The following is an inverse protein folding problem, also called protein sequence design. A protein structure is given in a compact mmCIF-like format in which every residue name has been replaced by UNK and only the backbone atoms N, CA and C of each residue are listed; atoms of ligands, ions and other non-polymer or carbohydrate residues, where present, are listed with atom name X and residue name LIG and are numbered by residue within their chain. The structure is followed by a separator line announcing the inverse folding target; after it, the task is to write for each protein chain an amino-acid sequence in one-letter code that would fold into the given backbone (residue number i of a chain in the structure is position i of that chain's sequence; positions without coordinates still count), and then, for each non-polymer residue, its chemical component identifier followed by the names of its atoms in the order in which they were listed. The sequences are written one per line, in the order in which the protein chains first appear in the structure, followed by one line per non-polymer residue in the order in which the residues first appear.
data_IF_970538921727
#
_entry.id   IF_970538921727
#
_cell.length_a   1.000
_cell.length_b   1.000
_cell.length_c   1.000
_cell.angle_alpha   90.00
_cell.angle_beta   90.00
_cell.angle_gamma   90.00
#
_symmetry.space_group_name_H-M   'P 1'
#
loop_
_entity.id
_entity.type
_entity.pdbx_description
1 polymer ?
#
# COMPACT_ATOMS: atom_id res chain seq x y z
N UNK A 1 12.41 -8.35 5.82
CA UNK A 1 11.97 -8.20 4.58
C UNK A 1 13.44 -9.47 3.64
N UNK A 2 12.78 -9.49 2.73
CA UNK A 2 13.38 -10.28 2.01
C UNK A 2 14.25 -9.50 0.84
N UNK A 3 15.22 -9.97 -0.32
CA UNK A 3 15.74 -9.25 -0.99
C UNK A 3 14.80 -8.81 -2.13
N UNK A 4 13.99 -9.53 -2.86
CA UNK A 4 12.36 -8.98 -3.67
C UNK A 4 12.31 -8.09 -2.82
N UNK A 5 11.79 -7.84 -1.72
CA UNK A 5 10.48 -6.70 -0.59
C UNK A 5 11.50 -5.64 -0.29
N UNK A 6 13.33 -5.51 -0.19
CA UNK A 6 13.91 -4.60 -0.21
C UNK A 6 14.52 -4.06 -1.39
N UNK A 7 14.26 -4.47 -2.42
CA UNK A 7 14.49 -4.00 -3.83
C UNK A 7 12.93 -3.13 -4.05
N UNK A 8 11.86 -3.54 -4.14
CA UNK A 8 10.87 -2.43 -4.24
C UNK A 8 10.78 -1.27 -3.29
N UNK A 9 11.27 -1.77 -1.46
CA UNK A 9 11.25 -0.57 -0.43
C UNK A 9 12.38 0.91 -1.02
N UNK A 10 13.95 -0.11 -1.48
CA UNK A 10 14.36 1.28 -2.12
C UNK A 10 14.16 1.70 -3.51
N UNK A 11 12.37 1.59 -4.23
CA UNK A 11 11.78 2.48 -5.23
C UNK A 11 10.90 2.78 -4.85
N UNK A 12 10.66 2.67 -3.16
CA UNK A 12 9.47 3.85 -2.72
C UNK A 12 10.18 5.60 -2.66
N UNK A 13 9.32 6.31 -2.46
CA UNK A 13 9.67 8.01 -2.74
C UNK A 13 10.32 8.04 -0.81
N UNK A 14 11.19 8.88 -0.70
CA UNK A 14 11.51 9.33 0.62
C UNK A 14 10.22 9.60 1.62
N UNK A 15 9.02 10.03 1.28
CA UNK A 15 8.35 10.48 2.11
C UNK A 15 7.20 9.25 2.54
N UNK A 16 7.59 8.61 1.45
CA UNK A 16 6.32 6.99 1.59
C UNK A 16 7.64 5.94 2.47
N UNK A 17 8.67 6.30 2.71
CA UNK A 17 9.59 5.24 3.35
C UNK A 17 9.73 6.11 5.08
N UNK A 18 9.46 7.36 4.64
CA UNK A 18 9.53 7.46 6.48
C UNK A 18 7.95 7.08 7.15
N UNK A 19 6.76 7.56 6.20
CA UNK A 19 5.87 7.34 6.87
C UNK A 19 5.19 5.70 6.82
N UNK A 20 5.90 4.90 6.30
CA UNK A 20 6.06 3.61 6.31
C UNK A 20 6.68 3.06 7.32
N UNK A 21 8.04 3.71 7.98
CA UNK A 21 8.66 3.53 9.61
C UNK A 21 7.89 3.61 10.63
N UNK A 22 7.45 5.04 10.50
CA UNK A 22 6.95 5.44 11.80
C UNK A 22 5.30 3.95 11.60
N UNK A 23 4.70 3.86 11.03
CA UNK A 23 3.40 2.67 10.31
C UNK A 23 4.22 1.58 11.12
N UNK A 24 5.34 1.20 10.89
CA UNK A 24 5.80 -0.02 11.20
C UNK A 24 6.25 -0.27 12.78
N UNK A 25 6.57 0.64 13.35
CA UNK A 25 6.65 1.72 14.70
C UNK A 25 6.09 1.12 15.60
N UNK A 26 4.56 1.84 15.03
CA UNK A 26 3.46 1.76 15.53
C UNK A 26 2.73 0.76 15.86
N UNK A 27 2.74 -0.36 14.84
CA UNK A 27 2.38 -1.88 14.52
C UNK A 27 3.56 -2.55 15.68
N UNK A 28 4.66 -2.21 15.85
CA UNK A 28 5.15 -3.10 16.59
C UNK A 28 4.88 -2.93 18.26
N UNK A 29 4.84 -1.64 18.67
CA UNK A 29 4.17 -0.97 19.62
C UNK A 29 3.29 -1.63 19.84
N UNK A 30 2.01 -1.54 19.54
CA UNK A 30 0.63 -2.60 19.37
C UNK A 30 0.68 -3.31 20.10
N UNK A 31 1.20 -4.33 18.68
CA UNK A 31 1.38 -5.73 18.77
C UNK A 31 2.22 -6.58 19.60
N UNK A 32 3.31 -6.01 20.25
CA UNK A 32 4.60 -6.44 20.65
C UNK A 32 5.46 -8.04 20.13
N UNK A 33 5.11 -8.66 20.72
CA UNK A 33 5.53 -10.24 20.77
C UNK A 33 4.78 -10.99 19.11
N UNK A 34 3.52 -10.09 18.86
CA UNK A 34 2.95 -10.76 17.47
C UNK A 34 2.86 -10.30 16.32
N UNK A 35 3.99 -8.78 16.53
CA UNK A 35 4.37 -8.16 15.53
C UNK A 35 5.44 -9.18 14.49
N UNK A 36 4.96 -10.06 14.01
CA UNK A 36 5.73 -10.82 13.39
C UNK A 36 6.83 -10.23 11.95
N UNK A 37 7.60 -11.10 11.41
CA UNK A 37 7.99 -10.48 10.08
C UNK A 37 7.19 -9.82 9.02
N UNK A 38 6.05 -10.78 8.60
CA UNK A 38 5.21 -10.76 7.73
C UNK A 38 4.34 -9.39 8.42
N UNK A 39 3.91 -9.08 9.34
CA UNK A 39 3.19 -7.75 9.73
C UNK A 39 3.61 -6.94 9.65
N UNK A 40 4.95 -6.70 10.50
CA UNK A 40 5.84 -5.30 10.15
C UNK A 40 6.19 -5.15 8.71
N UNK A 41 6.52 -6.34 7.59
CA UNK A 41 6.44 -5.85 6.35
C UNK A 41 5.71 -5.54 5.46
N UNK A 42 4.43 -5.88 5.89
CA UNK A 42 3.18 -5.43 5.76
C UNK A 42 3.05 -3.94 5.83
N UNK A 43 3.31 -3.56 6.96
CA UNK A 43 3.49 -2.15 7.01
C UNK A 43 4.38 -1.57 6.85
N UNK A 44 5.52 -2.03 6.28
CA UNK A 44 6.62 -1.06 5.57
C UNK A 44 6.19 -0.87 4.20
N UNK A 45 5.47 -2.02 3.39
CA UNK A 45 5.16 -1.92 2.13
C UNK A 45 3.84 -1.82 1.40
N UNK A 46 2.78 -1.68 2.64
CA UNK A 46 1.21 -1.36 2.12
C UNK A 46 0.92 -0.19 1.12
N UNK A 47 1.94 0.91 1.22
CA UNK A 47 2.16 1.95 0.00
C UNK A 47 2.51 1.33 -1.01
N UNK A 48 3.44 0.30 -1.44
CA UNK A 48 4.71 0.25 -2.00
C UNK A 48 3.83 0.63 -4.06
N UNK A 49 3.04 -0.28 -4.00
CA UNK A 49 2.43 0.72 -5.19
C UNK A 49 2.15 1.71 -5.80
N UNK A 50 2.04 2.86 -4.98
CA UNK A 50 2.59 3.94 -5.01
C UNK A 50 3.77 4.28 -6.04
N UNK A 51 4.97 3.55 -6.54
CA UNK A 51 5.66 3.79 -6.63
C UNK A 51 5.83 3.92 -8.35
N UNK A 52 4.49 3.12 -8.76
CA UNK A 52 4.22 3.16 -10.71
C UNK A 52 3.20 4.25 -10.92
N UNK A 53 3.32 4.90 -10.24
CA UNK A 53 2.22 6.34 -10.45
C UNK A 53 3.44 7.61 -10.66
N UNK A 54 4.52 7.44 -10.20
CA UNK A 54 5.64 8.67 -10.24
C UNK A 54 5.11 9.93 -9.77
N UNK A 55 4.03 10.05 -8.78
CA UNK A 55 3.68 11.28 -8.19
C UNK A 55 3.99 11.80 -7.22
N UNK A 56 4.41 12.81 -7.03
CA UNK A 56 4.78 13.87 -5.75
C UNK A 56 3.29 13.85 -4.98
N UNK A 57 3.52 14.17 -3.89
CA UNK A 57 2.14 14.09 -2.84
C UNK A 57 1.38 15.43 -3.32
N UNK A 58 1.46 16.62 -3.86
CA UNK A 58 0.35 17.19 -4.69
C UNK A 58 -0.36 16.81 -5.65
N UNK A 59 0.39 16.12 -6.24
CA UNK A 59 -0.31 15.63 -7.94
C UNK A 59 -1.28 14.51 -6.97
N UNK A 60 -1.04 13.80 -6.02
CA UNK A 60 -1.52 12.52 -5.37
C UNK A 60 -2.88 13.12 -4.72
N UNK A 61 -3.00 14.49 -3.92
CA UNK A 61 -4.28 14.46 -3.49
C UNK A 61 -5.11 15.23 -4.84
N UNK A 62 -4.48 15.81 -5.92
CA UNK A 62 -5.50 15.93 -7.04
C UNK A 62 -6.18 14.42 -7.71
N UNK A 63 -5.52 13.85 -7.65
CA UNK A 63 -5.67 12.38 -7.84
C UNK A 63 -6.60 11.86 -7.31
N UNK A 64 -6.37 11.87 -6.25
CA UNK A 64 -7.97 11.38 -4.84
C UNK A 64 -9.36 12.29 -5.45
N UNK A 65 -9.07 13.38 -5.06
CA UNK A 65 -10.35 13.80 -5.72
C UNK A 65 -11.32 13.76 -7.11
N UNK A 66 -10.30 13.30 -8.06
CA UNK A 66 -10.09 12.69 -9.37
C UNK A 66 -10.79 11.62 -9.31
N UNK A 67 -10.50 10.64 -8.30
CA UNK A 67 -11.12 8.88 -7.87
C UNK A 67 -12.02 9.32 -7.08
N UNK A 68 -12.81 10.36 -6.49
CA UNK A 68 -13.49 10.04 -5.71
C UNK A 68 -15.11 10.45 -6.98
N UNK A 69 -14.46 11.02 -7.61
CA UNK A 69 -15.68 11.74 -8.88
C UNK A 69 -16.55 10.74 -9.82
N UNK A 70 -15.17 9.60 -10.26
CA UNK A 70 -15.29 9.18 -11.30
C UNK A 70 -15.55 7.68 -10.93
N UNK A 71 -15.19 6.99 -9.73
CA UNK A 71 -14.93 5.52 -8.86
C UNK A 71 -13.94 4.73 -9.76
N UNK A 72 -14.17 3.68 -9.01
CA UNK A 72 -13.05 2.55 -9.12
C UNK A 72 -12.71 1.87 -10.54
N UNK A 73 -14.26 1.81 -11.12
CA UNK A 73 -13.63 1.42 -12.24
C UNK A 73 -13.35 1.76 -13.34
N UNK A 74 -13.29 3.18 -13.76
CA UNK A 74 -12.58 4.41 -14.25
C UNK A 74 -11.35 4.42 -14.16
N UNK A 75 -10.44 4.18 -12.23
CA UNK A 75 -9.80 4.52 -12.17
C UNK A 75 -8.63 2.81 -12.89
N UNK A 76 -9.48 1.90 -13.02
CA UNK A 76 -8.35 0.68 -13.81
C UNK A 76 -8.54 0.57 -14.87
N UNK A 77 -9.56 1.21 -15.67
CA UNK A 77 -9.37 1.74 -17.24
C UNK A 77 -8.23 2.63 -17.36
N UNK A 78 -7.76 3.28 -16.95
CA UNK A 78 -7.15 4.70 -16.47
C UNK A 78 -5.77 3.83 -16.53
N UNK A 79 -5.90 2.97 -15.42
CA UNK A 79 -3.97 2.46 -15.01
C UNK A 79 -3.58 1.91 -16.91
N UNK A 80 -4.17 1.55 -17.30
CA UNK A 80 -3.79 1.49 -19.29
C UNK A 80 -3.47 2.22 -20.10
N UNK A 81 -3.51 3.55 -19.38
CA UNK A 81 -3.52 4.41 -20.24
C UNK A 81 -1.82 5.26 -20.28
N UNK A 82 -1.44 6.01 -21.20
CA UNK A 82 -0.44 6.39 -21.32
C UNK A 82 -0.18 8.08 -20.74
N UNK A 83 0.53 8.54 -20.29
CA UNK A 83 1.06 10.06 -19.56
C UNK A 83 -0.14 10.62 -18.22
N UNK A 84 -0.60 11.76 -18.30
CA UNK A 84 -1.23 12.32 -16.80
C UNK A 84 -2.03 10.99 -16.07
N UNK A 85 -3.21 10.55 -17.38
CA UNK A 85 -4.10 9.88 -17.29
C UNK A 85 -4.32 8.38 -16.80
N UNK A 86 -2.99 7.78 -17.05
CA UNK A 86 -2.74 6.27 -16.83
C UNK A 86 -1.74 6.81 -15.18
N UNK A 87 -0.89 7.73 -15.27
CA UNK A 87 -0.40 7.87 -13.84
C UNK A 87 -1.40 8.25 -12.72
N UNK A 88 -2.51 8.50 -13.45
CA UNK A 88 -3.84 8.96 -11.98
C UNK A 88 -4.56 7.55 -11.54
N UNK A 89 -4.77 6.72 -13.01
CA UNK A 89 -4.85 5.20 -13.05
C UNK A 89 -4.49 4.52 -12.02
N UNK A 90 -3.14 4.33 -12.18
CA UNK A 90 -1.89 3.71 -11.25
C UNK A 90 -1.86 4.07 -10.04
N UNK A 91 -1.66 6.00 -9.34
CA UNK A 91 -2.03 5.96 -8.31
C UNK A 91 -3.39 5.52 -7.40
N UNK A 92 -4.40 5.47 -8.25
CA UNK A 92 -5.62 5.31 -7.47
C UNK A 92 -6.06 3.65 -7.68
N UNK A 93 -5.14 2.72 -7.93
CA UNK A 93 -4.95 1.58 -8.26
C UNK A 93 -3.95 1.00 -7.71
N UNK A 94 -3.06 1.91 -6.84
CA UNK A 94 -1.79 1.66 -5.63
C UNK A 94 -2.09 -0.11 -5.13
N UNK A 95 -3.01 0.29 -4.39
CA UNK A 95 -3.28 -1.03 -3.46
C UNK A 95 -3.31 -2.45 -4.66
N UNK A 96 -3.90 -2.61 -5.76
CA UNK A 96 -3.74 -3.34 -6.35
C UNK A 96 -2.42 -4.16 -6.98
N UNK A 97 -2.24 -2.49 -7.92
CA UNK A 97 -0.50 -2.83 -8.18
C UNK A 97 0.53 -3.34 -6.98
N UNK A 98 0.38 -2.87 -5.81
CA UNK A 98 1.11 -2.75 -4.80
C UNK A 98 1.36 -4.53 -4.48
N UNK A 99 0.18 -5.47 -4.56
CA UNK A 99 -0.10 -6.56 -4.21
C UNK A 99 0.30 -7.46 -5.67
N UNK A 100 0.51 -6.68 -6.37
CA UNK A 100 0.82 -7.38 -7.77
C UNK A 100 2.19 -8.03 -7.63
N UNK A 101 3.01 -6.51 -7.29
CA UNK A 101 4.76 -6.70 -6.99
C UNK A 101 4.93 -7.23 -5.93
N UNK A 102 4.32 -7.29 -4.79
CA UNK A 102 4.49 -8.37 -3.67
C UNK A 102 4.72 -9.91 -4.41
N UNK A 103 3.94 -10.14 -4.87
CA UNK A 103 3.30 -11.42 -5.55
C UNK A 103 4.65 -11.90 -6.19
N UNK A 104 5.27 -10.83 -7.13
CA UNK A 104 6.06 -11.12 -8.18
C UNK A 104 7.45 -11.59 -7.12
N UNK A 105 7.66 -10.92 -6.53
CA UNK A 105 8.55 -11.01 -5.78
C UNK A 105 8.66 -11.53 -4.25
N UNK A 106 7.74 -12.78 -4.42
CA UNK A 106 7.08 -14.28 -3.91
C UNK A 106 7.08 -13.14 -2.17
N UNK A 107 6.57 -12.22 -2.00
CA UNK A 107 6.13 -11.98 -0.68
C UNK A 107 5.34 -12.79 0.41
N UNK A 108 4.96 -12.51 1.78
CA UNK A 108 4.15 -13.34 2.49
C UNK A 108 2.91 -13.14 2.41
N UNK A 109 2.03 -13.87 2.09
CA UNK A 109 0.72 -14.08 2.06
C UNK A 109 0.12 -12.50 2.30
N UNK A 110 0.31 -12.82 4.05
CA UNK A 110 -0.05 -11.56 4.91
C UNK A 110 0.28 -10.02 4.68
N UNK A 111 0.85 -10.41 3.93
CA UNK A 111 1.79 -8.71 3.09
C UNK A 111 1.63 -8.60 1.75
N UNK A 112 0.89 -9.40 1.16
CA UNK A 112 0.16 -9.47 -0.04
C UNK A 112 -1.21 -8.84 0.21
N UNK A 113 -1.89 -9.39 1.01
CA UNK A 113 -3.16 -9.45 1.08
C UNK A 113 -3.49 -7.95 1.77
N UNK A 114 -2.26 -7.47 2.68
CA UNK A 114 -2.97 -6.07 3.17
C UNK A 114 -2.22 -5.07 2.33
N UNK A 115 -1.59 -5.29 1.35
CA UNK A 115 -1.40 -3.91 0.79
C UNK A 115 -2.39 -3.91 -0.47
N UNK A 116 -3.75 -4.87 -0.99
CA UNK A 116 -4.42 -4.91 -1.26
C UNK A 116 -5.69 -4.76 -0.49
N UNK A 117 -5.50 -4.52 0.85
CA UNK A 117 -7.05 -4.38 1.60
C UNK A 117 -6.94 -3.31 2.62
N UNK A 118 -5.67 -2.56 2.47
CA UNK A 118 -5.77 -1.99 3.52
C UNK A 118 -6.57 -0.32 3.55
N UNK A 119 -7.05 -0.13 2.66
CA UNK A 119 -8.31 0.76 2.31
C UNK A 119 -9.77 0.35 2.11
N UNK A 120 -9.88 -0.85 2.11
CA UNK A 120 -11.64 -2.11 2.57
C UNK A 120 -11.78 -1.50 3.76
N UNK A 121 -13.39 -1.96 3.81
CA UNK A 121 -13.79 -1.76 5.14
C UNK A 121 -13.32 -3.31 5.90
N UNK A 122 -13.37 -3.21 6.94
CA UNK A 122 -12.67 -4.36 8.09
C UNK A 122 -14.11 -5.74 7.51
N UNK A 123 -15.06 -5.82 7.35
CA UNK A 123 -15.57 -6.71 7.37
C UNK A 123 -15.20 -7.79 5.72
N UNK A 124 -13.98 -7.04 4.40
CA UNK A 124 -13.62 -7.30 3.62
C UNK A 124 -12.18 -7.84 3.49
N UNK A 125 -11.96 -7.54 4.89
CA UNK A 125 -10.23 -8.04 4.95
C UNK A 125 -9.93 -9.59 5.21
N UNK A 126 -9.05 -10.10 4.50
CA UNK A 126 -8.63 -11.37 4.87
C UNK A 126 -7.06 -11.82 5.76
N UNK A 127 -6.73 -11.05 6.07
CA UNK A 127 -5.70 -10.73 7.55
C UNK A 127 -6.47 -10.92 8.90
N UNK A 128 -5.78 -11.97 9.91
CA UNK A 128 -6.24 -11.90 11.45
C UNK A 128 -7.28 -10.35 12.01
N UNK A 129 -8.25 -10.27 12.06
CA UNK A 129 -8.63 -9.07 12.43
C UNK A 129 -7.68 -8.05 13.70
N UNK A 130 -7.04 -8.74 14.44
CA UNK A 130 -6.10 -8.15 15.63
C UNK A 130 -5.31 -7.38 14.78
N UNK A 131 -4.51 -8.23 13.78
CA UNK A 131 -3.49 -7.44 12.69
C UNK A 131 -4.12 -6.39 12.02
N UNK A 132 -4.81 -6.52 11.35
CA UNK A 132 -5.25 -5.73 10.32
C UNK A 132 -5.93 -4.02 11.55
N UNK A 133 -6.42 -4.68 12.32
CA UNK A 133 -6.90 -3.54 13.22
C UNK A 133 -5.78 -2.80 13.76
N UNK A 134 -4.68 -3.27 14.07
CA UNK A 134 -3.12 -2.54 14.54
C UNK A 134 -2.53 -1.84 13.62
N UNK A 135 -2.38 -2.58 12.00
CA UNK A 135 -2.17 -2.07 10.92
C UNK A 135 -2.95 -0.73 10.17
N UNK A 136 -4.21 -0.90 10.86
CA UNK A 136 -4.65 0.70 10.03
C UNK A 136 -4.80 1.61 10.81
N UNK A 137 -5.11 1.43 12.04
CA UNK A 137 -4.92 2.40 13.23
C UNK A 137 -3.40 3.16 13.31
N UNK A 138 -2.24 2.20 13.25
CA UNK A 138 -0.87 2.89 13.14
C UNK A 138 -0.91 3.93 11.77
N UNK A 139 -1.50 3.62 10.98
CA UNK A 139 -1.78 3.95 9.07
C UNK A 139 -2.24 5.34 9.47
N UNK A 140 -3.70 5.50 10.05
CA UNK A 140 -4.70 6.22 9.78
C UNK A 140 -3.68 7.89 11.13
N UNK A 141 -3.10 7.47 12.02
CA UNK A 141 -2.67 8.22 12.86
C UNK A 141 -1.49 9.26 12.32
#
# INVERSE_FOLDING_TARGET
MTAGEARLWRRMSSPDRRHAVVVARRVDAALGPEASRPVLTAALLHDVGKIESGFGPVRRAAATVAGMVRGHDAAREWRRREGLVGRVGRYLCHDEIGAELLRDVHSDALTIAWAREHHLPQERWTVAPEVGVALKAADDD
#
